data_IF_834860538185
#
_entry.id   IF_834860538185
#
_cell.length_a   1.000
_cell.length_b   1.000
_cell.length_c   1.000
_cell.angle_alpha   90.00
_cell.angle_beta   90.00
_cell.angle_gamma   90.00
#
_symmetry.space_group_name_H-M   'P 1'
#
loop_
_entity.id
_entity.type
_entity.pdbx_description
1 polymer ?
#
# COMPACT_ATOMS: atom_id res chain seq x y z
N UNK A 1 -3.18 -24.24 3.56
CA UNK A 1 -3.69 -25.25 2.73
C UNK A 1 -3.94 -24.53 0.89
N UNK A 2 -4.45 -22.92 1.20
CA UNK A 2 -5.43 -22.62 0.05
C UNK A 2 -4.41 -22.01 -0.96
N UNK A 3 -2.81 -21.70 -0.25
CA UNK A 3 -1.74 -21.26 -1.43
C UNK A 3 -1.42 -22.00 -2.27
N UNK A 4 -0.84 -23.22 -1.85
CA UNK A 4 -0.32 -24.27 -2.41
C UNK A 4 -1.76 -25.22 -3.79
N UNK A 5 -3.15 -24.52 -3.83
CA UNK A 5 -3.97 -24.65 -4.63
C UNK A 5 -3.94 -23.51 -5.60
N UNK A 6 -3.48 -22.62 -5.31
CA UNK A 6 -3.53 -21.15 -6.69
C UNK A 6 -1.94 -21.62 -7.18
N UNK A 7 -1.29 -21.46 -6.65
CA UNK A 7 -0.05 -22.16 -7.70
C UNK A 7 -0.13 -23.08 -8.19
N UNK A 8 -0.34 -24.54 -8.30
CA UNK A 8 -0.82 -25.77 -8.88
C UNK A 8 -1.32 -25.43 -9.99
N UNK A 9 -2.97 -24.56 -10.02
CA UNK A 9 -3.67 -24.16 -10.63
C UNK A 9 -2.87 -22.99 -11.50
N UNK A 10 -2.12 -22.04 -11.67
CA UNK A 10 -1.64 -21.48 -12.40
C UNK A 10 -0.53 -22.25 -12.79
N UNK A 11 0.23 -22.88 -12.26
CA UNK A 11 1.64 -24.02 -13.08
C UNK A 11 0.27 -24.99 -13.92
N UNK A 12 -0.36 -25.28 -13.47
CA UNK A 12 -1.56 -26.20 -14.76
C UNK A 12 -2.05 -25.47 -16.05
N UNK A 13 -2.45 -24.04 -15.49
CA UNK A 13 -2.82 -22.97 -16.76
C UNK A 13 -1.27 -22.94 -17.62
N UNK A 14 -0.10 -22.60 -17.03
CA UNK A 14 0.66 -22.78 -18.39
C UNK A 14 1.19 -24.04 -18.97
N UNK A 15 0.86 -25.10 -18.34
CA UNK A 15 1.36 -26.20 -19.14
C UNK A 15 0.24 -26.50 -19.80
N UNK A 16 -0.74 -26.19 -19.44
CA UNK A 16 -1.92 -26.38 -20.70
C UNK A 16 -1.74 -26.07 -22.19
N UNK A 17 -1.87 -24.39 -21.83
CA UNK A 17 -1.23 -23.71 -22.83
C UNK A 17 -0.15 -24.34 -23.54
N UNK A 18 1.04 -24.76 -23.39
CA UNK A 18 2.15 -25.77 -24.03
C UNK A 18 1.48 -26.91 -24.68
N UNK A 19 0.51 -27.75 -23.87
CA UNK A 19 0.08 -28.43 -24.71
C UNK A 19 -1.42 -28.50 -25.86
N UNK A 20 -0.94 -27.13 -26.34
CA UNK A 20 -1.77 -26.90 -27.37
C UNK A 20 -0.95 -26.14 -28.73
N UNK A 21 -0.10 -25.92 -28.26
CA UNK A 21 0.76 -25.58 -29.45
C UNK A 21 1.33 -26.51 -30.26
N UNK A 22 0.73 -27.50 -30.00
CA UNK A 22 1.58 -28.91 -31.08
C UNK A 22 0.27 -29.43 -32.39
N UNK A 23 -0.33 -28.69 -32.87
CA UNK A 23 -0.95 -28.86 -34.18
C UNK A 23 -0.38 -28.20 -35.33
N UNK A 24 0.20 -29.51 -36.01
CA UNK A 24 1.02 -28.97 -37.49
C UNK A 24 0.40 -28.29 -38.23
N UNK A 25 0.70 -27.03 -38.31
CA UNK A 25 0.37 -26.27 -39.53
C UNK A 25 1.69 -25.53 -39.77
N UNK A 26 2.32 -25.02 -40.88
CA UNK A 26 3.26 -23.99 -40.38
C UNK A 26 3.51 -23.27 -39.63
N UNK A 27 3.20 -22.80 -38.10
CA UNK A 27 2.96 -22.16 -37.06
C UNK A 27 4.06 -21.13 -37.38
N UNK A 28 2.98 -19.87 -38.05
CA UNK A 28 3.71 -18.44 -38.80
C UNK A 28 4.51 -18.21 -37.00
N UNK A 29 5.67 -17.66 -37.18
CA UNK A 29 6.67 -17.45 -35.78
C UNK A 29 6.85 -16.24 -35.82
N UNK A 30 6.27 -16.07 -34.40
CA UNK A 30 6.35 -14.52 -34.19
C UNK A 30 7.56 -14.28 -33.14
N UNK A 31 8.28 -13.20 -33.29
CA UNK A 31 9.47 -13.12 -32.44
C UNK A 31 9.24 -11.60 -32.38
N UNK A 32 9.85 -10.60 -31.46
CA UNK A 32 10.11 -9.22 -31.36
C UNK A 32 11.05 -9.01 -31.89
N UNK A 33 11.19 -8.05 -33.27
CA UNK A 33 12.79 -7.60 -33.64
C UNK A 33 13.26 -6.81 -32.52
N UNK A 34 14.18 -7.14 -33.04
CA UNK A 34 15.28 -5.98 -32.25
C UNK A 34 15.42 -4.88 -31.94
N UNK A 35 15.28 -3.92 -31.49
CA UNK A 35 15.00 -2.46 -31.93
C UNK A 35 13.43 -2.35 -31.40
N UNK A 36 12.74 -3.52 -31.67
CA UNK A 36 11.18 -2.77 -31.27
C UNK A 36 11.07 -2.89 -29.60
N UNK A 37 9.75 -1.91 -29.35
CA UNK A 37 9.38 -1.73 -27.81
C UNK A 37 7.90 -2.05 -27.53
N UNK A 38 7.89 -2.42 -26.29
CA UNK A 38 6.74 -2.98 -26.05
C UNK A 38 5.85 -2.43 -24.73
N UNK A 39 4.64 -1.96 -24.79
CA UNK A 39 4.26 -1.61 -23.76
C UNK A 39 3.14 -2.85 -22.98
N UNK A 40 2.89 -3.01 -21.72
CA UNK A 40 1.86 -4.01 -21.01
C UNK A 40 1.63 -3.34 -20.24
N UNK A 41 0.63 -4.29 -19.62
CA UNK A 41 -0.34 -4.34 -18.58
C UNK A 41 0.01 -5.74 -17.62
N UNK A 42 0.70 -5.43 -16.76
CA UNK A 42 0.96 -6.54 -15.75
C UNK A 42 -0.71 -6.60 -14.73
N UNK A 43 -0.93 -7.72 -14.33
CA UNK A 43 -1.90 -8.58 -13.50
C UNK A 43 -1.30 -9.20 -12.19
N UNK A 44 -1.19 -8.78 -11.09
CA UNK A 44 -0.96 -9.44 -10.21
C UNK A 44 -1.97 -10.52 -9.15
N UNK A 45 -1.90 -11.89 -9.90
CA UNK A 45 -3.49 -12.51 -8.76
C UNK A 45 -2.96 -12.80 -7.68
N UNK A 46 -1.90 -13.38 -6.93
CA UNK A 46 -1.82 -12.80 -5.56
C UNK A 46 -2.33 -11.69 -5.02
N UNK A 47 -1.91 -10.45 -5.61
CA UNK A 47 -2.58 -9.40 -5.02
C UNK A 47 -4.13 -8.94 -4.84
N UNK A 48 -4.47 -9.56 -5.96
CA UNK A 48 -5.94 -9.60 -6.18
C UNK A 48 -6.66 -10.42 -4.90
N UNK A 49 -6.13 -11.49 -5.15
CA UNK A 49 -6.88 -12.83 -4.19
C UNK A 49 -6.66 -12.05 -2.63
N UNK A 50 -5.70 -11.30 -2.53
CA UNK A 50 -5.79 -10.98 -1.02
C UNK A 50 -6.79 -9.58 -0.84
N UNK A 51 -6.95 -9.68 -1.99
CA UNK A 51 -8.10 -8.01 -1.97
C UNK A 51 -7.15 -6.76 -2.50
N UNK A 52 -6.19 -6.76 -3.20
CA UNK A 52 -5.80 -5.79 -3.86
C UNK A 52 -6.11 -4.31 -3.01
N UNK A 53 -5.90 -3.08 -3.87
CA UNK A 53 -6.10 -2.12 -2.95
C UNK A 53 -7.30 -2.07 -2.45
N UNK A 54 -8.13 -2.91 -2.56
CA UNK A 54 -9.53 -3.20 -1.23
C UNK A 54 -9.03 -3.66 -0.16
N UNK A 55 -8.04 -4.47 0.28
CA UNK A 55 -7.29 -4.59 1.36
C UNK A 55 -6.48 -3.66 1.54
N UNK A 56 -5.70 -2.65 0.82
CA UNK A 56 -5.59 -1.55 1.60
C UNK A 56 -6.47 -0.59 2.69
N UNK A 57 -7.85 -0.75 1.65
CA UNK A 57 -8.79 0.09 2.11
C UNK A 57 -9.78 -0.03 3.40
N UNK A 58 -9.43 -1.95 3.51
CA UNK A 58 -9.51 -3.06 4.85
C UNK A 58 -8.72 -2.54 6.01
N UNK A 59 -7.81 -2.02 5.58
CA UNK A 59 -6.94 -2.36 6.81
C UNK A 59 -7.17 -0.21 7.36
N UNK A 60 -7.07 0.58 6.24
CA UNK A 60 -8.19 1.59 6.65
C UNK A 60 -9.26 1.29 7.46
N UNK A 61 -10.60 0.56 6.83
CA UNK A 61 -11.08 0.33 8.16
C UNK A 61 -11.37 -0.22 9.29
N UNK A 62 -10.26 -1.00 9.16
CA UNK A 62 -9.71 -1.63 10.58
C UNK A 62 -8.95 -0.59 11.39
N UNK A 63 -8.43 0.49 10.93
CA UNK A 63 -7.73 1.46 11.60
C UNK A 63 -8.72 2.27 12.31
N UNK A 64 -9.64 2.56 11.31
CA UNK A 64 -10.51 3.79 11.99
C UNK A 64 -11.60 3.32 12.52
N UNK A 65 -12.25 1.66 13.12
CA UNK A 65 -12.95 0.98 13.60
C UNK A 65 -12.67 0.21 14.32
N UNK A 66 -10.81 -0.24 14.61
CA UNK A 66 -10.46 -0.68 15.12
C UNK A 66 -11.03 -2.41 15.18
N UNK A 67 -10.15 -3.92 15.53
CA UNK A 67 -10.60 -4.71 16.08
C UNK A 67 -11.43 -4.94 17.26
N UNK A 68 -12.82 -5.34 17.71
CA UNK A 68 -12.82 -5.29 19.09
C UNK A 68 -11.97 -7.08 19.41
N UNK A 69 -11.47 -6.44 20.63
CA UNK A 69 -10.60 -7.89 21.44
C UNK A 69 -11.59 -7.70 22.11
N UNK A 70 -11.63 -8.85 23.13
CA UNK A 70 -12.03 -9.74 23.93
C UNK A 70 -12.27 -8.85 25.11
N UNK A 71 -11.34 -8.08 25.84
CA UNK A 71 -11.38 -7.05 26.67
C UNK A 71 -12.35 -5.33 26.52
N UNK A 72 -12.82 -5.63 25.03
CA UNK A 72 -13.62 -4.45 24.90
C UNK A 72 -12.40 -3.53 24.53
N UNK A 73 -11.43 -3.20 24.69
CA UNK A 73 -10.38 -2.53 23.80
C UNK A 73 -9.90 -2.49 23.07
N UNK A 74 -10.41 -1.63 22.04
CA UNK A 74 -9.94 -1.82 20.42
C UNK A 74 -8.54 -1.35 20.20
N UNK A 75 -7.44 -1.71 20.47
CA UNK A 75 -6.06 -1.93 20.31
C UNK A 75 -6.15 -1.64 19.08
N UNK A 76 -6.48 0.00 18.59
CA UNK A 76 -6.34 0.44 17.03
C UNK A 76 -5.13 -0.44 16.81
N UNK A 77 -5.82 -0.95 15.89
CA UNK A 77 -4.73 -1.89 14.87
C UNK A 77 -2.98 -1.24 15.50
N UNK A 78 -1.94 -1.97 15.92
CA UNK A 78 -0.82 -1.68 16.12
C UNK A 78 -0.77 -2.00 14.46
N UNK A 79 -1.53 -0.44 13.62
CA UNK A 79 -1.12 -0.49 12.83
C UNK A 79 0.52 -0.21 12.09
N UNK A 80 0.95 -0.88 12.26
CA UNK A 80 2.40 -1.33 11.10
C UNK A 80 1.78 -0.55 10.41
N UNK A 81 2.05 0.77 9.75
CA UNK A 81 1.72 1.80 8.87
C UNK A 81 2.32 1.35 7.77
N UNK A 82 3.38 0.71 7.86
CA UNK A 82 4.80 0.70 7.11
C UNK A 82 4.71 -0.85 6.26
N UNK A 83 3.58 -2.15 6.23
CA UNK A 83 3.98 -3.13 5.67
C UNK A 83 4.83 -2.94 4.24
N UNK A 84 6.07 -3.04 4.23
CA UNK A 84 6.71 -2.79 3.05
C UNK A 84 6.29 -3.60 2.08
N UNK A 85 6.19 -3.03 0.82
CA UNK A 85 5.69 -3.59 -0.18
C UNK A 85 6.48 -5.03 -0.11
N UNK A 86 6.16 -5.98 0.00
CA UNK A 86 6.57 -7.50 -0.30
C UNK A 86 5.73 -7.67 -2.22
N UNK A 87 6.01 -8.28 -2.53
CA UNK A 87 6.00 -8.21 -4.12
C UNK A 87 4.74 -9.14 -3.91
N UNK A 88 4.12 -9.78 -3.06
CA UNK A 88 2.47 -10.50 -2.97
C UNK A 88 1.88 -9.10 -2.34
N UNK A 89 2.23 -8.12 -2.03
CA UNK A 89 0.91 -6.65 -1.74
C UNK A 89 1.63 -5.71 -2.67
N UNK A 90 2.11 -5.93 -4.16
CA UNK A 90 2.28 -4.64 -5.24
C UNK A 90 0.80 -4.83 -5.57
N UNK A 91 0.97 -3.35 -6.32
CA UNK A 91 -0.65 -3.13 -6.83
C UNK A 91 -1.30 -4.27 -7.75
N UNK A 92 -2.16 -4.41 -7.66
CA UNK A 92 -2.93 -5.68 -8.22
C UNK A 92 -2.91 -5.45 -9.98
N UNK A 93 -2.47 -3.93 -10.91
CA UNK A 93 -2.01 -3.79 -12.04
C UNK A 93 -1.01 -2.88 -11.78
N UNK A 94 0.01 -2.81 -12.71
CA UNK A 94 1.07 -2.41 -13.30
C UNK A 94 1.33 -2.18 -14.68
N UNK A 95 1.88 -1.23 -15.05
CA UNK A 95 2.10 -1.26 -16.37
C UNK A 95 3.69 -0.91 -16.70
N UNK A 96 3.96 -2.07 -17.67
CA UNK A 96 5.10 -2.34 -17.84
C UNK A 96 5.62 -1.44 -19.19
N UNK A 97 7.04 -1.61 -19.32
CA UNK A 97 7.83 -1.38 -20.71
C UNK A 97 9.09 -2.14 -20.81
N UNK A 98 9.07 -2.38 -22.23
CA UNK A 98 10.26 -3.45 -22.61
C UNK A 98 10.66 -2.81 -23.96
N UNK A 99 11.73 -2.62 -24.03
CA UNK A 99 12.99 -2.61 -25.00
C UNK A 99 13.50 -3.55 -25.26
N UNK A 100 13.86 -4.38 -26.86
CA UNK A 100 14.15 -5.42 -27.61
C UNK A 100 15.44 -5.19 -27.90
N UNK A 101 16.83 -4.99 -26.72
CA UNK A 101 17.69 -4.42 -27.18
C UNK A 101 19.08 -5.86 -27.81
N UNK A 102 18.75 -6.82 -27.98
CA UNK A 102 19.32 -8.09 -28.80
C UNK A 102 18.15 -9.04 -28.82
N UNK A 103 18.73 -9.85 -29.65
CA UNK A 103 17.75 -11.18 -29.90
C UNK A 103 16.98 -11.72 -28.52
N UNK A 104 18.16 -12.35 -27.64
CA UNK A 104 17.46 -12.51 -26.34
C UNK A 104 17.51 -11.71 -25.01
N UNK A 105 18.04 -10.56 -25.58
CA UNK A 105 17.62 -9.77 -24.33
C UNK A 105 17.01 -8.41 -24.59
N UNK A 106 16.07 -8.04 -23.47
CA UNK A 106 15.50 -6.64 -23.66
C UNK A 106 15.74 -6.01 -22.05
N UNK A 107 15.45 -5.26 -21.77
CA UNK A 107 15.54 -3.97 -20.77
C UNK A 107 14.11 -4.09 -20.52
N UNK A 108 13.58 -4.40 -19.35
CA UNK A 108 12.17 -4.28 -18.92
C UNK A 108 12.29 -3.48 -17.65
N UNK A 109 10.84 -2.39 -17.32
CA UNK A 109 10.95 -1.69 -16.47
C UNK A 109 9.12 -1.70 -16.22
N UNK A 110 9.10 -1.73 -14.79
CA UNK A 110 7.29 -1.84 -14.66
C UNK A 110 7.23 -0.69 -13.87
N UNK A 111 6.09 -0.26 -13.64
CA UNK A 111 5.73 1.17 -12.71
C UNK A 111 4.10 0.47 -11.73
N UNK A 112 3.80 0.48 -10.94
CA UNK A 112 2.56 0.44 -10.06
C UNK A 112 2.38 1.20 -9.03
N UNK A 113 1.06 1.89 -9.09
CA UNK A 113 0.78 2.98 -7.72
C UNK A 113 -0.72 2.28 -7.63
N UNK A 114 -0.85 2.66 -6.31
CA UNK A 114 -2.05 2.72 -5.68
C UNK A 114 -1.96 3.71 -4.47
N UNK A 115 -3.38 4.47 -4.02
CA UNK A 115 -3.72 5.39 -3.19
C UNK A 115 -5.16 5.47 -3.25
N UNK A 116 -5.28 5.95 -1.81
CA UNK A 116 -6.97 6.57 -1.46
C UNK A 116 -7.14 7.55 -0.21
N UNK A 117 -8.05 8.14 -0.41
CA UNK A 117 -8.62 9.10 0.32
C UNK A 117 -9.93 9.23 0.90
N UNK A 118 -9.89 9.28 2.04
CA UNK A 118 -11.16 8.60 3.00
C UNK A 118 -11.25 10.01 3.49
N UNK A 119 -12.32 10.43 3.81
CA UNK A 119 -12.70 11.57 4.91
C UNK A 119 -14.34 11.21 5.19
N UNK A 120 -14.37 10.71 6.58
CA UNK A 120 -14.98 10.29 7.24
C UNK A 120 -15.63 11.33 8.59
N UNK A 121 -17.13 11.54 8.17
CA UNK A 121 -17.53 12.72 8.87
C UNK A 121 -18.42 12.26 9.96
N UNK A 122 -18.68 13.01 11.57
CA UNK A 122 -20.30 12.41 12.20
C UNK A 122 -20.28 13.66 12.82
N UNK A 123 -21.44 13.98 13.09
CA UNK A 123 -22.04 15.54 13.97
C UNK A 123 -22.15 14.92 15.10
N UNK A 124 -21.29 15.69 16.29
CA UNK A 124 -21.64 16.15 17.37
C UNK A 124 -22.16 17.19 18.00
N UNK A 125 -22.82 17.25 19.13
CA UNK A 125 -23.60 18.87 19.95
C UNK A 125 -22.28 19.51 19.78
N UNK A 126 -22.86 20.48 19.49
CA UNK A 126 -22.47 22.20 19.64
C UNK A 126 -22.17 22.83 20.79
N UNK A 127 -21.02 22.59 20.97
CA UNK A 127 -20.77 22.74 22.82
C UNK A 127 -20.90 24.15 23.02
N UNK A 128 -20.55 25.00 22.07
CA UNK A 128 -20.73 26.55 22.15
C UNK A 128 -22.72 27.03 21.98
N UNK A 129 -23.29 26.18 21.32
CA UNK A 129 -24.42 26.17 21.68
C UNK A 129 -25.47 25.76 22.76
N UNK A 130 -24.67 24.68 23.26
CA UNK A 130 -25.37 24.08 24.49
C UNK A 130 -25.03 24.72 25.86
N UNK A 131 -24.02 25.76 25.67
CA UNK A 131 -23.55 26.71 26.79
C UNK A 131 -24.31 27.62 27.18
N UNK A 132 -24.98 28.11 25.60
CA UNK A 132 -25.97 29.15 25.51
C UNK A 132 -27.08 28.93 25.92
N UNK A 133 -27.79 27.72 25.52
CA UNK A 133 -29.04 26.72 25.89
C UNK A 133 -28.91 25.20 26.14
N UNK A 134 -28.67 25.06 27.11
CA UNK A 134 -29.04 23.20 27.45
C UNK A 134 -29.92 22.35 26.86
N UNK A 135 -30.88 22.99 25.89
CA UNK A 135 -31.94 22.09 25.54
C UNK A 135 -31.30 22.24 23.63
N UNK A 136 -30.03 22.89 23.13
CA UNK A 136 -29.50 23.18 21.89
C UNK A 136 -29.68 21.97 21.06
N UNK A 137 -30.31 21.27 20.29
CA UNK A 137 -30.05 20.74 19.05
C UNK A 137 -29.06 20.58 18.25
N UNK A 138 -28.20 21.97 17.85
CA UNK A 138 -27.22 22.59 17.32
C UNK A 138 -26.13 21.53 17.37
N UNK A 139 -25.91 20.60 15.98
CA UNK A 139 -24.79 20.60 15.83
C UNK A 139 -23.11 20.69 15.11
N UNK A 140 -22.34 19.92 15.35
CA UNK A 140 -20.81 20.25 14.35
C UNK A 140 -20.61 19.51 14.07
N UNK A 141 -20.13 19.39 13.28
CA UNK A 141 -19.17 17.69 12.11
C UNK A 141 -17.44 18.24 12.46
N UNK A 142 -17.52 16.81 12.91
CA UNK A 142 -16.08 16.74 13.33
C UNK A 142 -15.62 15.72 12.34
N UNK A 143 -14.29 15.66 11.63
CA UNK A 143 -14.05 15.04 10.55
C UNK A 143 -12.61 14.19 10.75
N UNK A 144 -12.26 12.82 10.35
CA UNK A 144 -11.36 11.72 10.00
C UNK A 144 -10.75 12.07 8.85
N UNK A 145 -9.57 12.29 8.44
CA UNK A 145 -9.27 12.31 6.96
C UNK A 145 -7.85 11.29 6.94
N UNK A 146 -7.91 9.99 6.23
CA UNK A 146 -6.87 9.44 5.88
C UNK A 146 -6.61 9.52 4.61
N UNK A 147 -5.33 9.59 4.33
CA UNK A 147 -4.79 9.41 3.03
C UNK A 147 -3.30 8.21 2.95
N UNK A 148 -3.20 7.61 2.17
CA UNK A 148 -2.40 6.54 1.79
C UNK A 148 -2.08 6.51 0.67
N UNK A 149 -0.90 6.02 0.66
CA UNK A 149 0.18 5.81 -0.54
C UNK A 149 0.76 5.42 -1.31
N UNK A 150 0.93 4.33 -2.04
CA UNK A 150 1.86 3.22 -2.35
C UNK A 150 2.16 2.94 -3.49
N UNK A 151 3.68 2.42 -4.32
CA UNK A 151 4.06 1.61 -5.38
C UNK A 151 5.32 1.22 -5.40
N UNK A 152 5.34 0.63 -6.70
CA UNK A 152 7.04 0.14 -6.84
C UNK A 152 7.00 0.08 -8.22
N UNK A 153 8.37 0.45 -8.60
CA UNK A 153 9.15 0.55 -9.69
C UNK A 153 9.97 -0.55 -9.71
N UNK A 154 10.14 -1.34 -11.06
CA UNK A 154 10.91 -2.57 -10.98
C UNK A 154 11.74 -2.08 -12.70
N UNK A 155 13.00 -2.05 -12.69
CA UNK A 155 14.00 -1.82 -13.55
C UNK A 155 14.74 -3.23 -13.53
N UNK A 156 15.11 -3.38 -14.74
CA UNK A 156 16.26 -4.46 -15.02
C UNK A 156 16.75 -5.07 -16.55
N UNK A 157 17.26 -6.33 -16.84
CA UNK A 157 17.62 -6.84 -17.98
C UNK A 157 16.59 -8.27 -17.50
N UNK A 158 15.90 -8.43 -18.77
CA UNK A 158 14.94 -9.82 -19.18
C UNK A 158 15.98 -10.62 -20.70
N UNK A 159 16.45 -11.98 -19.84
CA UNK A 159 16.88 -12.75 -20.97
C UNK A 159 15.48 -13.57 -21.62
N UNK A 160 15.64 -14.11 -22.83
CA UNK A 160 14.61 -14.47 -23.54
C UNK A 160 15.17 -16.11 -24.09
N UNK A 161 14.36 -17.07 -24.38
CA UNK A 161 14.57 -18.41 -25.14
C UNK A 161 13.67 -18.88 -25.83
N UNK A 162 13.95 -18.87 -26.77
CA UNK A 162 12.43 -19.95 -27.80
C UNK A 162 12.31 -18.97 -29.02
N UNK A 163 11.15 -19.16 -29.47
CA UNK A 163 10.58 -18.70 -30.87
C UNK A 163 9.18 -18.24 -30.00
N UNK A 164 7.80 -18.65 -30.58
CA UNK A 164 6.50 -18.09 -30.16
C UNK A 164 6.35 -18.35 -28.86
N UNK A 165 6.80 -19.26 -28.43
CA UNK A 165 6.92 -19.43 -26.54
C UNK A 165 7.94 -19.12 -26.29
N UNK A 166 8.79 -18.60 -25.28
CA UNK A 166 9.64 -18.65 -25.00
C UNK A 166 9.67 -18.64 -23.67
N UNK A 167 10.72 -19.16 -23.44
CA UNK A 167 11.09 -18.83 -21.29
C UNK A 167 11.62 -17.32 -21.52
N UNK A 168 11.31 -16.71 -20.12
CA UNK A 168 12.19 -15.38 -19.61
C UNK A 168 12.21 -15.99 -18.93
N UNK A 169 13.35 -14.90 -18.36
CA UNK A 169 14.31 -14.36 -16.97
C UNK A 169 15.17 -13.38 -16.90
N UNK A 170 14.83 -12.19 -15.78
CA UNK A 170 15.74 -11.33 -16.05
C UNK A 170 15.84 -11.26 -14.47
N UNK A 171 16.74 -10.23 -13.97
CA UNK A 171 17.25 -9.39 -12.87
C UNK A 171 17.46 -7.92 -13.03
N UNK A 172 17.52 -7.10 -12.17
CA UNK A 172 17.03 -5.42 -11.79
C UNK A 172 17.09 -5.21 -10.46
N UNK A 173 16.74 -4.05 -10.44
CA UNK A 173 16.23 -3.23 -8.99
C UNK A 173 14.78 -3.02 -8.80
N UNK A 174 14.78 -3.32 -7.55
CA UNK A 174 13.02 -2.66 -7.33
C UNK A 174 13.42 -1.60 -6.19
N UNK A 175 12.63 -0.52 -6.64
CA UNK A 175 12.29 0.57 -5.72
C UNK A 175 10.70 0.43 -4.85
N UNK A 176 10.56 0.70 -3.57
CA UNK A 176 8.69 0.18 -3.47
C UNK A 176 9.18 1.67 -2.19
N UNK A 177 7.30 2.28 -1.82
CA UNK A 177 7.53 3.30 -1.55
C UNK A 177 5.91 2.99 -0.63
N UNK A 178 5.57 3.40 0.61
CA UNK A 178 4.21 3.27 1.07
C UNK A 178 4.29 4.25 2.51
N UNK A 179 3.19 4.72 2.62
CA UNK A 179 3.02 5.40 3.61
C UNK A 179 1.54 5.98 3.72
N UNK A 180 1.16 6.34 5.09
CA UNK A 180 -0.39 7.49 5.18
C UNK A 180 -0.18 7.94 6.13
N UNK A 181 -0.84 9.33 6.17
CA UNK A 181 -1.53 9.69 7.37
C UNK A 181 -2.63 9.96 7.69
N UNK A 182 -3.19 10.49 9.16
CA UNK A 182 -4.60 10.32 9.55
C UNK A 182 -4.31 12.20 9.99
N UNK A 183 -5.30 12.68 9.40
CA UNK A 183 -5.81 14.21 9.96
C UNK A 183 -7.29 14.29 10.57
N UNK A 184 -7.44 14.84 11.58
CA UNK A 184 -8.54 15.14 12.34
C UNK A 184 -8.77 16.41 12.30
N UNK A 185 -9.99 16.96 11.94
CA UNK A 185 -10.61 18.20 12.45
C UNK A 185 -11.51 17.84 13.19
N UNK A 186 -11.96 19.15 13.88
CA UNK A 186 -12.91 19.42 14.81
C UNK A 186 -13.93 20.40 14.84
N UNK A 187 -15.32 19.93 15.08
CA UNK A 187 -16.62 21.31 14.87
C UNK A 187 -16.44 21.84 16.01
N UNK A 188 -16.25 21.52 17.31
CA UNK A 188 -15.84 22.46 18.73
C UNK A 188 -14.98 23.01 18.67
N UNK A 189 -13.90 23.96 19.23
CA UNK A 189 -13.08 24.71 19.40
C UNK A 189 -12.81 24.26 21.03
N UNK A 190 -11.08 23.43 21.14
CA UNK A 190 -10.93 24.36 22.66
C UNK A 190 -10.51 25.21 22.90
N UNK A 191 -11.11 25.67 23.97
CA UNK A 191 -10.75 27.47 24.71
C UNK A 191 -10.74 27.05 25.63
N UNK A 192 -10.44 28.44 26.31
CA UNK A 192 -10.12 28.21 28.03
C UNK A 192 -11.57 27.91 28.75
N UNK A 193 -12.78 28.01 28.58
CA UNK A 193 -13.62 27.67 29.20
C UNK A 193 -14.21 26.50 28.82
N UNK A 194 -13.73 26.05 27.69
CA UNK A 194 -14.01 24.41 26.63
C UNK A 194 -12.89 23.67 26.66
N UNK A 195 -12.73 23.36 27.63
CA UNK A 195 -10.60 22.62 28.00
C UNK A 195 -11.05 20.71 26.92
N UNK A 196 -12.15 20.62 27.51
CA UNK A 196 -12.95 19.30 26.98
C UNK A 196 -13.81 18.84 26.08
N UNK A 197 -13.82 19.41 24.84
CA UNK A 197 -14.76 19.66 23.90
C UNK A 197 -15.69 18.60 23.22
N UNK A 198 -16.64 18.57 23.14
CA UNK A 198 -17.00 17.42 22.33
C UNK A 198 -16.79 16.99 21.40
N UNK A 199 -16.47 15.59 21.24
CA UNK A 199 -15.57 14.72 20.04
C UNK A 199 -16.24 13.53 19.41
N UNK A 200 -16.56 13.19 18.47
CA UNK A 200 -16.81 11.67 17.85
C UNK A 200 -16.51 11.00 18.58
N UNK A 201 -17.00 9.65 19.31
CA UNK A 201 -16.77 8.84 19.69
C UNK A 201 -15.33 8.06 19.57
N UNK A 202 -15.64 7.72 18.02
CA UNK A 202 -14.26 7.14 17.64
C UNK A 202 -12.84 7.41 17.79
N UNK A 203 -12.71 9.15 17.96
CA UNK A 203 -11.87 9.85 18.67
C UNK A 203 -11.22 9.91 20.08
N UNK A 204 -12.19 9.69 20.80
CA UNK A 204 -12.30 9.59 22.48
C UNK A 204 -11.68 8.31 22.62
N UNK A 205 -11.52 7.30 22.34
CA UNK A 205 -10.28 6.44 22.33
C UNK A 205 -8.66 7.01 22.01
N UNK A 206 -8.51 7.77 21.13
CA UNK A 206 -7.05 8.43 20.96
C UNK A 206 -6.64 9.22 21.88
N UNK A 207 -8.13 9.83 22.46
CA UNK A 207 -7.67 11.20 23.51
C UNK A 207 -7.06 10.07 24.84
N UNK A 208 -7.16 8.95 25.06
CA UNK A 208 -6.74 8.26 26.15
C UNK A 208 -5.36 7.59 26.22
N UNK A 209 -5.16 8.11 24.87
CA UNK A 209 -3.61 7.38 24.24
C UNK A 209 -3.00 8.42 25.13
N UNK A 210 -3.71 9.68 24.93
CA UNK A 210 -2.82 11.02 25.32
C UNK A 210 -2.54 11.03 26.84
N UNK A 211 -3.19 10.69 27.71
CA UNK A 211 -3.08 10.83 29.16
C UNK A 211 -1.78 9.70 29.37
N UNK A 212 -1.23 8.67 28.28
CA UNK A 212 0.37 8.26 28.59
C UNK A 212 1.41 8.77 27.54
N UNK A 213 0.89 9.92 26.79
CA UNK A 213 2.04 10.94 26.66
C UNK A 213 3.46 11.34 27.01
N UNK A 214 3.02 11.51 28.31
CA UNK A 214 4.15 11.85 29.11
C UNK A 214 3.61 13.73 29.57
N UNK A 215 3.20 14.00 28.63
CA UNK A 215 2.73 15.92 28.27
C UNK A 215 2.20 15.66 29.82
N UNK A 216 2.90 17.13 30.45
CA UNK A 216 2.59 17.51 31.96
C UNK A 216 1.60 18.90 31.82
N UNK A 217 1.94 19.53 30.74
CA UNK A 217 1.27 21.13 30.91
C UNK A 217 -0.27 21.34 30.38
N UNK A 218 -0.85 20.15 29.42
CA UNK A 218 -2.35 19.60 29.25
C UNK A 218 -2.52 18.79 29.89
N UNK A 219 -3.76 18.97 30.87
CA UNK A 219 -4.87 17.84 31.45
C UNK A 219 -5.67 17.30 30.26
N UNK A 220 -5.98 17.81 28.76
CA UNK A 220 -6.15 16.68 28.19
C UNK A 220 -5.60 17.36 26.44
N UNK A 221 -5.76 16.24 25.77
CA UNK A 221 -4.92 16.36 24.33
C UNK A 221 -5.99 15.59 23.83
N UNK A 222 -6.48 16.23 22.69
CA UNK A 222 -6.92 15.64 21.44
C UNK A 222 -5.91 15.48 20.07
N UNK A 223 -6.29 14.25 19.26
CA UNK A 223 -5.00 14.36 18.09
C UNK A 223 -5.43 15.18 16.97
N UNK A 224 -4.33 15.78 16.73
CA UNK A 224 -4.82 16.47 15.15
C UNK A 224 -4.23 16.14 14.19
N UNK A 225 -3.14 15.02 14.12
CA UNK A 225 -2.64 14.26 13.00
C UNK A 225 -1.88 13.20 13.70
N UNK A 226 -2.35 11.92 13.05
CA UNK A 226 -1.35 10.86 13.66
C UNK A 226 -0.93 10.03 12.54
N UNK A 227 0.36 9.49 12.96
CA UNK A 227 1.06 8.55 11.85
C UNK A 227 1.81 9.00 11.48
N UNK A 228 2.69 7.97 10.46
CA UNK A 228 3.51 8.33 9.37
C UNK A 228 3.98 9.89 8.91
N UNK A 229 4.45 10.59 9.33
CA UNK A 229 4.77 11.72 8.48
C UNK A 229 5.70 11.77 7.66
N UNK A 230 6.14 10.76 6.92
CA UNK A 230 6.70 10.02 6.00
C UNK A 230 6.15 8.91 5.34
N UNK A 231 7.34 8.83 4.02
CA UNK A 231 6.89 7.36 3.09
C UNK A 231 8.12 6.52 3.58
N UNK A 232 7.47 5.22 3.96
CA UNK A 232 8.76 4.08 3.89
C UNK A 232 8.78 3.83 2.49
N UNK A 233 10.47 3.83 2.88
CA UNK A 233 11.37 3.60 1.30
C UNK A 233 11.54 1.95 1.09
N UNK A 234 11.66 1.30 0.03
CA UNK A 234 12.59 -0.11 0.14
C UNK A 234 13.14 -0.14 -1.19
N UNK A 235 14.50 -0.35 -0.91
CA UNK A 235 15.22 -0.47 -2.41
C UNK A 235 15.78 -2.13 -2.19
N UNK A 236 15.66 -3.25 -3.58
CA UNK A 236 15.90 -4.43 -3.31
C UNK A 236 16.43 -5.07 -4.59
N UNK A 237 16.97 -6.10 -4.82
CA UNK A 237 17.02 -6.76 -5.68
C UNK A 237 16.22 -7.43 -6.43
N UNK A 238 15.59 -7.30 -7.93
CA UNK A 238 14.33 -8.25 -8.50
C UNK A 238 15.09 -9.28 -9.19
N UNK A 239 14.45 -10.56 -9.36
CA UNK A 239 14.78 -11.98 -10.42
C UNK A 239 12.96 -11.67 -10.83
N UNK A 240 13.10 -12.41 -11.57
CA UNK A 240 12.00 -12.99 -12.36
C UNK A 240 12.21 -13.98 -13.15
N UNK A 241 10.89 -15.55 -13.56
CA UNK A 241 11.60 -16.19 -14.37
C UNK A 241 9.91 -16.62 -14.96
N UNK A 242 9.81 -16.79 -16.09
CA UNK A 242 8.45 -17.22 -16.50
C UNK A 242 8.16 -17.88 -18.17
N UNK A 243 7.10 -17.30 -18.34
CA UNK A 243 7.06 -18.05 -20.39
C UNK A 243 6.78 -17.04 -20.21
N UNK A 244 6.13 -16.59 -21.49
CA UNK A 244 5.79 -15.77 -23.06
C UNK A 244 5.21 -16.20 -23.72
N UNK A 245 4.32 -15.39 -24.32
CA UNK A 245 3.21 -16.57 -25.53
C UNK A 245 3.19 -15.56 -26.72
N UNK A 246 3.72 -15.33 -27.92
CA UNK A 246 3.45 -14.56 -28.68
C UNK A 246 1.94 -15.09 -29.73
N UNK A 247 0.86 -15.26 -29.60
CA UNK A 247 -0.04 -15.34 -29.82
C UNK A 247 -0.34 -14.60 -31.40
N UNK A 248 -0.16 -13.30 -31.51
CA UNK A 248 0.20 -12.63 -32.56
C UNK A 248 1.35 -11.63 -33.09
N UNK A 249 1.44 -11.17 -34.17
CA UNK A 249 2.70 -10.50 -34.46
C UNK A 249 3.57 -9.48 -33.24
N UNK A 250 2.37 -8.74 -32.84
CA UNK A 250 2.78 -7.68 -32.32
C UNK A 250 1.80 -7.85 -30.32
N UNK A 251 1.87 -8.84 -30.30
CA UNK A 251 1.08 -9.36 -28.80
C UNK A 251 1.40 -10.72 -28.63
N UNK A 252 1.52 -10.51 -26.98
CA UNK A 252 2.08 -11.34 -26.03
C UNK A 252 1.38 -11.32 -25.09
N UNK A 253 1.04 -12.82 -24.59
CA UNK A 253 0.61 -12.80 -23.25
C UNK A 253 1.85 -13.85 -22.12
N UNK A 254 2.29 -13.40 -21.23
CA UNK A 254 3.23 -13.75 -19.98
C UNK A 254 2.52 -14.08 -18.62
N UNK A 255 3.30 -14.91 -18.28
CA UNK A 255 3.14 -15.30 -16.70
C UNK A 255 4.46 -15.37 -15.91
N UNK A 256 5.01 -14.90 -14.87
CA UNK A 256 6.31 -14.70 -14.06
C UNK A 256 6.02 -14.77 -13.14
N UNK A 257 6.82 -15.71 -12.31
CA UNK A 257 7.13 -15.83 -11.16
C UNK A 257 8.68 -14.64 -10.77
N UNK A 258 8.42 -13.77 -9.65
CA UNK A 258 9.01 -12.80 -9.37
C UNK A 258 9.48 -13.25 -7.96
N UNK A 259 10.92 -12.62 -7.83
CA UNK A 259 11.33 -13.04 -6.14
C UNK A 259 12.64 -11.77 -6.10
N UNK A 260 12.55 -11.01 -5.11
CA UNK A 260 13.08 -10.22 -4.53
C UNK A 260 14.02 -10.97 -2.80
N UNK A 261 14.94 -11.53 -3.44
CA UNK A 261 16.07 -12.24 -2.58
C UNK A 261 16.53 -11.45 -1.52
N UNK A 262 16.76 -9.80 -1.93
CA UNK A 262 17.57 -9.35 -0.76
C UNK A 262 16.86 -7.72 -0.93
N UNK A 263 16.17 -7.21 0.09
CA UNK A 263 15.68 -5.87 0.35
C UNK A 263 16.39 -5.21 1.78
N UNK A 264 16.22 -3.95 1.47
CA UNK A 264 16.68 -2.71 2.57
C UNK A 264 15.41 -2.26 2.72
N UNK A 265 15.02 -2.22 3.40
CA UNK A 265 13.69 -0.77 4.14
C UNK A 265 14.00 0.08 4.87
N UNK A 266 13.48 1.20 4.85
CA UNK A 266 13.76 2.66 5.58
C UNK A 266 12.47 2.94 5.67
N UNK A 267 11.92 2.40 7.59
CA UNK A 267 10.80 3.53 8.11
C UNK A 267 10.85 4.47 8.52
N UNK A 268 9.79 5.87 8.02
CA UNK A 268 10.75 7.03 8.75
C UNK A 268 10.03 7.07 10.36
N UNK A 269 10.62 8.42 11.32
CA UNK A 269 9.78 8.36 12.28
C UNK A 269 8.26 8.79 12.41
N UNK A 270 7.88 8.26 13.31
CA UNK A 270 6.32 8.31 13.34
C UNK A 270 5.85 9.04 15.03
N UNK A 271 4.64 9.82 14.94
CA UNK A 271 4.55 10.57 15.97
C UNK A 271 3.08 10.74 15.81
N UNK A 272 2.50 11.86 17.33
CA UNK A 272 1.24 12.29 16.80
C UNK A 272 1.41 13.44 17.24
N UNK A 273 0.62 14.28 16.84
CA UNK A 273 0.65 15.71 17.18
C UNK A 273 -0.85 15.86 18.06
N UNK A 274 -0.68 16.16 18.95
CA UNK A 274 -2.04 16.33 20.17
C UNK A 274 -1.97 18.15 20.30
N UNK A 275 -3.36 18.70 20.14
CA UNK A 275 -3.51 19.97 20.53
C UNK A 275 -4.41 19.69 21.96
N UNK A 276 -4.36 20.63 22.82
CA UNK A 276 -5.16 20.70 23.74
C UNK A 276 -4.85 22.62 24.49
N UNK A 277 -5.65 22.66 25.65
CA UNK A 277 -5.34 23.97 26.51
C UNK A 277 -4.03 23.61 27.38
N UNK A 278 -3.07 24.75 27.03
CA UNK A 278 -1.72 25.15 28.05
C UNK A 278 -2.17 26.04 29.22
N UNK A 279 -2.15 25.46 30.28
CA UNK A 279 -2.66 25.69 31.16
C UNK A 279 -1.79 27.05 31.87
N UNK A 280 -0.71 26.96 31.49
CA UNK A 280 1.07 27.33 32.25
C UNK A 280 0.46 28.82 31.19
N UNK A 281 0.35 28.93 29.72
CA UNK A 281 0.23 29.74 29.25
C UNK A 281 -1.13 30.39 28.64
N UNK A 282 -2.19 29.46 28.94
CA UNK A 282 -3.71 30.49 28.92
C UNK A 282 -4.02 30.48 27.88
N UNK A 283 -3.55 29.25 26.63
CA UNK A 283 -3.18 29.20 24.73
C UNK A 283 -3.93 28.23 24.58
N UNK A 284 -4.70 27.22 23.41
CA UNK A 284 -4.20 26.54 22.56
C UNK A 284 -3.01 26.11 22.27
N UNK A 285 -2.23 24.98 22.58
CA UNK A 285 -0.98 24.81 22.06
C UNK A 285 -0.62 23.02 21.66
N UNK A 286 -0.12 23.13 20.74
CA UNK A 286 0.28 21.62 20.52
C UNK A 286 1.45 20.84 20.79
N UNK A 287 1.20 19.64 21.10
CA UNK A 287 2.93 18.57 21.62
C UNK A 287 2.85 17.42 20.91
N UNK A 288 3.76 17.37 20.34
CA UNK A 288 4.51 16.14 19.52
C UNK A 288 4.90 14.69 20.37
N UNK A 289 3.76 14.23 20.39
CA UNK A 289 4.05 13.18 21.10
C UNK A 289 5.28 12.07 19.70
N UNK A 290 6.33 11.50 20.02
CA UNK A 290 7.09 11.02 19.48
C UNK A 290 6.92 8.97 19.71
N UNK A 291 6.07 8.31 19.11
CA UNK A 291 6.10 7.14 18.74
C UNK A 291 6.73 6.14 18.19
N UNK A 292 7.51 6.61 17.39
CA UNK A 292 8.88 5.62 16.67
C UNK A 292 10.40 6.31 16.19
N UNK A 293 11.38 6.01 16.53
CA UNK A 293 12.41 7.28 15.37
C UNK A 293 12.63 6.77 14.39
N UNK A 294 11.73 5.36 13.96
CA UNK A 294 11.77 5.20 12.66
C UNK A 294 12.73 3.87 12.65
N UNK A 295 13.45 3.25 11.49
CA UNK A 295 13.62 1.68 11.67
C UNK A 295 14.64 1.15 10.05
N UNK A 296 15.43 0.79 9.93
CA UNK A 296 15.59 0.06 8.74
C UNK A 296 15.67 -1.21 9.17
N UNK A 297 15.21 -2.17 7.85
CA UNK A 297 15.37 -3.42 8.22
C UNK A 297 16.60 -4.21 6.80
N UNK A 298 16.74 -5.34 6.60
CA UNK A 298 17.64 -5.85 6.07
C UNK A 298 16.75 -6.92 5.59
N UNK A 299 16.26 -7.22 4.78
CA UNK A 299 14.77 -8.34 4.40
C UNK A 299 16.17 -9.58 3.64
N UNK A 300 15.92 -10.67 3.84
CA UNK A 300 16.77 -11.69 2.56
C UNK A 300 16.20 -13.11 2.97
N UNK A 301 15.98 -13.31 1.67
CA UNK A 301 15.60 -14.85 1.16
C UNK A 301 14.39 -15.19 0.37
N UNK A 302 13.75 -16.26 0.41
CA UNK A 302 13.00 -17.06 -1.09
C UNK A 302 11.20 -16.65 -0.03
N UNK A 303 11.11 -15.92 0.54
CA UNK A 303 9.55 -15.69 0.89
C UNK A 303 8.73 -14.72 0.14
N UNK A 304 9.71 -13.26 -0.20
CA UNK A 304 9.31 -12.50 -0.87
C UNK A 304 8.90 -12.78 -2.63
N UNK A 305 8.13 -13.50 -2.48
CA UNK A 305 7.46 -13.87 -3.60
C UNK A 305 6.61 -13.47 -4.43
N UNK A 306 6.37 -12.90 -5.74
CA UNK A 306 4.83 -12.32 -6.44
C UNK A 306 4.69 -13.56 -7.84
N UNK A 307 3.59 -13.34 -8.29
CA UNK A 307 3.09 -13.71 -9.33
C UNK A 307 2.79 -12.48 -10.29
N UNK A 308 3.42 -12.37 -11.54
CA UNK A 308 2.26 -11.49 -12.75
C UNK A 308 1.83 -12.30 -13.84
N UNK A 309 0.72 -12.05 -14.19
CA UNK A 309 0.64 -12.45 -15.52
C UNK A 309 -0.04 -11.02 -16.45
N UNK A 310 0.69 -11.31 -17.31
CA UNK A 310 1.58 -9.97 -17.95
C UNK A 310 0.67 -10.35 -19.86
N UNK A 311 0.35 -8.92 -20.15
CA UNK A 311 -0.15 -8.58 -21.91
C UNK A 311 0.53 -7.31 -22.09
N UNK A 312 1.41 -7.67 -23.12
CA UNK A 312 2.33 -7.02 -24.21
C UNK A 312 1.95 -6.63 -25.80
N UNK A 313 1.88 -5.53 -26.02
CA UNK A 313 1.81 -5.00 -27.30
C UNK A 313 3.04 -4.26 -27.48
N UNK A 314 3.56 -5.17 -28.78
CA UNK A 314 4.76 -4.49 -29.55
C UNK A 314 4.84 -3.98 -30.48
N UNK A 315 5.85 -2.79 -30.86
CA UNK A 315 5.71 -1.63 -31.59
C UNK A 315 7.04 -1.71 -32.17
#
# INVERSE_FOLDING_TARGET
>A
MNKIKVITVSLLCALSMGAMAQTEKEAKVYTPEVGSSAIGVNFNPVAAAQGGSAASFSSVGQFLYGTETEDGIIKGAEAKPNQMYILSQQPMVSISYKYQAKEHMAFKASIGFSGGYVNYREYVNDDKAMALNPMSEAQVADAVKLDYKGGGITAGLEFNAGKNLRFVGGFGLMYSFGGGEVNFAYGNQITEANQHPTTMEKIDKNINEFASSGCTWMDYGRPVKQYNVGVSHGIGLYVNLGLEWFFMKNASIGATVDLTPIMVAFQPQTYTIYEGYDKYHGAVAQYNDLVSPGSTYLLYGTENIGVNISLHYYF
#
